data_IF_245754164406
#
_entry.id   IF_245754164406
#
_cell.length_a   1.000
_cell.length_b   1.000
_cell.length_c   1.000
_cell.angle_alpha   90.00
_cell.angle_beta   90.00
_cell.angle_gamma   90.00
#
_symmetry.space_group_name_H-M   'P 1'
#
loop_
_entity.id
_entity.type
_entity.pdbx_description
1 polymer ?
#
# COMPACT_ATOMS: atom_id res chain seq x y z
N UNK A 1 -7.40 14.33 -9.55
CA UNK A 1 -8.23 13.41 -9.95
C UNK A 1 -7.23 12.49 -10.89
N UNK A 2 -6.90 12.62 -12.19
CA UNK A 2 -5.85 12.03 -13.13
C UNK A 2 -5.38 10.83 -11.93
N UNK A 3 -4.02 11.26 -11.33
CA UNK A 3 -3.23 10.58 -10.19
C UNK A 3 -4.06 9.69 -9.78
N UNK A 4 -5.10 9.81 -8.91
CA UNK A 4 -6.27 9.09 -8.11
C UNK A 4 -6.73 7.85 -9.15
N UNK A 5 -7.39 8.23 -10.11
CA UNK A 5 -7.56 7.15 -10.97
C UNK A 5 -6.45 6.24 -11.65
N UNK A 6 -5.23 6.80 -11.90
CA UNK A 6 -4.46 5.80 -12.14
C UNK A 6 -3.60 5.06 -10.82
N UNK A 7 -3.79 5.40 -9.95
CA UNK A 7 -3.41 4.54 -8.84
C UNK A 7 -4.56 3.62 -8.53
N UNK A 8 -5.86 4.19 -8.97
CA UNK A 8 -6.56 2.39 -8.92
C UNK A 8 -6.73 1.90 -9.59
N UNK A 9 -6.70 2.62 -11.33
CA UNK A 9 -6.40 1.51 -12.18
C UNK A 9 -5.14 0.53 -11.98
N UNK A 10 -3.88 1.04 -11.55
CA UNK A 10 -2.62 -0.08 -11.23
C UNK A 10 -2.63 -1.13 -10.39
N UNK A 11 -3.93 -0.24 -9.35
CA UNK A 11 -3.96 -1.06 -7.76
C UNK A 11 -4.55 -2.69 -8.07
N UNK A 12 -5.95 -1.86 -8.70
CA UNK A 12 -6.43 -3.05 -9.82
C UNK A 12 -5.89 -3.95 -10.45
N UNK A 13 -5.10 -3.14 -11.54
CA UNK A 13 -4.56 -4.37 -12.49
C UNK A 13 -3.59 -5.24 -11.69
N UNK A 14 -3.09 -5.06 -10.56
CA UNK A 14 -1.99 -5.49 -9.89
C UNK A 14 -2.58 -6.35 -8.99
N UNK A 15 -3.81 -6.39 -8.10
CA UNK A 15 -4.77 -7.14 -7.61
C UNK A 15 -5.10 -7.99 -8.32
N UNK A 16 -5.96 -8.52 -9.46
CA UNK A 16 -6.25 -8.92 -10.40
C UNK A 16 -5.39 -9.97 -11.20
N UNK A 17 -3.67 -9.28 -11.18
CA UNK A 17 -2.86 -9.97 -11.32
C UNK A 17 -2.27 -11.46 -10.79
N UNK A 18 -2.35 -10.05 -9.32
CA UNK A 18 -1.94 -11.08 -8.57
C UNK A 18 -2.99 -12.23 -8.06
N UNK A 19 -4.44 -12.13 -8.05
CA UNK A 19 -5.13 -13.49 -7.79
C UNK A 19 -5.23 -14.29 -9.02
N UNK A 20 -4.90 -14.16 -10.23
CA UNK A 20 -4.79 -14.90 -11.45
C UNK A 20 -3.45 -16.05 -11.67
N UNK A 21 -2.42 -15.07 -11.20
CA UNK A 21 -0.82 -15.83 -11.60
C UNK A 21 -0.08 -15.30 -10.01
N UNK A 22 -0.29 -14.83 -9.20
CA UNK A 22 0.82 -14.91 -7.53
C UNK A 22 0.82 -15.51 -7.30
N UNK A 23 1.27 -15.73 -6.15
CA UNK A 23 1.62 -16.59 -4.98
C UNK A 23 0.94 -16.19 -4.09
N UNK A 24 0.96 -17.09 -2.49
CA UNK A 24 -0.49 -16.22 -1.66
C UNK A 24 0.61 -15.25 -1.08
N UNK A 25 2.28 -14.42 -1.15
CA UNK A 25 2.29 -13.37 -0.51
C UNK A 25 1.60 -12.13 -1.34
N UNK A 26 2.00 -12.41 -2.41
CA UNK A 26 1.70 -11.49 -3.65
C UNK A 26 -0.11 -10.88 -3.95
N UNK A 27 -0.83 -12.24 -3.52
CA UNK A 27 -1.99 -12.08 -3.38
C UNK A 27 -2.05 -11.65 -1.95
N UNK A 28 -1.87 -11.84 -0.86
CA UNK A 28 -2.19 -11.25 0.23
C UNK A 28 -1.69 -9.46 0.38
N UNK A 29 -0.74 -8.87 -0.02
CA UNK A 29 0.13 -7.65 -0.34
C UNK A 29 -1.63 -6.74 -1.09
N UNK A 30 -1.18 -7.13 -2.39
CA UNK A 30 -2.80 -6.82 -2.97
C UNK A 30 -3.53 -6.73 -2.40
N UNK A 31 -4.35 -8.28 -1.55
CA UNK A 31 -5.35 -7.41 -0.58
C UNK A 31 -5.65 -6.49 0.04
N UNK A 32 -4.57 -6.24 0.85
CA UNK A 32 -4.39 -5.36 1.67
C UNK A 32 -4.39 -4.27 1.72
N UNK A 33 -3.52 -3.88 0.20
CA UNK A 33 -3.73 -2.41 -0.16
C UNK A 33 -4.81 -2.21 -0.91
N UNK A 34 -5.39 -2.94 -1.86
CA UNK A 34 -7.10 -2.80 -2.39
C UNK A 34 -8.14 -2.64 -0.77
N UNK A 35 -7.96 -2.79 -0.12
CA UNK A 35 -8.59 -2.56 1.30
C UNK A 35 -8.68 -1.24 1.91
N UNK A 36 -7.49 -1.41 1.85
CA UNK A 36 -7.06 0.56 2.38
C UNK A 36 -7.34 1.23 1.54
N UNK A 37 -7.59 1.23 0.07
CA UNK A 37 -8.13 2.34 -1.22
C UNK A 37 -9.56 2.09 -0.56
N UNK A 38 -10.31 0.94 -0.62
CA UNK A 38 -11.81 1.01 -0.61
C UNK A 38 -12.00 1.72 0.64
N UNK A 39 -11.35 1.20 2.24
CA UNK A 39 -11.85 1.82 3.16
C UNK A 39 -11.63 3.06 3.56
N UNK A 40 -10.42 3.36 2.95
CA UNK A 40 -9.97 4.94 3.05
C UNK A 40 -10.67 5.82 1.65
N UNK A 41 -11.39 5.26 0.97
CA UNK A 41 -11.93 5.76 -0.20
C UNK A 41 -13.99 6.06 0.27
N UNK A 42 -14.43 5.43 0.95
CA UNK A 42 -15.36 5.35 1.67
C UNK A 42 -15.11 6.39 2.38
N UNK A 43 -14.14 6.57 3.50
CA UNK A 43 -14.12 7.08 4.76
C UNK A 43 -14.59 8.38 4.12
N UNK A 44 -13.43 8.96 3.09
CA UNK A 44 -13.63 10.23 2.55
C UNK A 44 -14.74 10.28 1.80
N UNK A 45 -15.57 9.45 1.08
CA UNK A 45 -17.13 9.89 0.81
C UNK A 45 -17.81 10.53 1.79
N UNK A 46 -17.77 9.37 2.90
CA UNK A 46 -18.91 9.65 3.70
C UNK A 46 -18.51 10.33 4.96
N UNK A 47 -17.10 11.26 5.36
CA UNK A 47 -16.87 11.64 6.54
C UNK A 47 -16.12 12.48 6.36
N UNK A 48 -15.70 13.12 5.40
CA UNK A 48 -14.83 14.68 4.49
C UNK A 48 -15.73 15.58 3.82
N UNK A 49 -16.23 16.48 4.41
CA UNK A 49 -16.74 17.85 3.23
C UNK A 49 -16.10 17.87 2.16
N UNK A 50 -16.46 17.99 1.29
CA UNK A 50 -15.39 18.53 0.06
C UNK A 50 -14.21 20.03 -0.38
N UNK A 51 -14.55 20.49 0.73
CA UNK A 51 -13.24 21.40 0.92
C UNK A 51 -12.86 21.39 2.08
N UNK A 52 -12.38 20.63 3.02
CA UNK A 52 -11.42 19.72 4.36
C UNK A 52 -10.54 18.79 3.98
N UNK A 53 -9.67 18.86 3.12
CA UNK A 53 -8.66 18.16 3.23
C UNK A 53 -7.40 19.07 3.63
N UNK A 54 -7.86 18.81 5.06
CA UNK A 54 -6.45 19.62 5.81
C UNK A 54 -5.63 18.76 6.37
N UNK A 55 -4.53 19.26 5.72
CA UNK A 55 -3.50 18.12 6.11
C UNK A 55 -2.94 18.90 7.22
N UNK A 56 -3.34 19.77 8.05
CA UNK A 56 -2.57 20.26 9.17
C UNK A 56 -2.75 19.07 10.20
N UNK A 57 -4.66 18.48 9.91
CA UNK A 57 -4.01 17.83 11.21
C UNK A 57 -4.50 15.70 10.81
N UNK A 58 -4.44 15.64 11.97
CA UNK A 58 -4.43 14.37 12.64
C UNK A 58 -5.67 13.54 12.38
N UNK A 59 -5.46 12.53 10.75
CA UNK A 59 -6.75 11.92 10.58
C UNK A 59 -6.58 10.58 11.65
N UNK A 60 -6.70 10.45 12.22
CA UNK A 60 -6.99 9.25 13.33
C UNK A 60 -7.35 7.97 12.32
N UNK A 61 -8.24 8.24 11.65
CA UNK A 61 -8.69 6.24 10.45
C UNK A 61 -7.80 6.64 9.45
N UNK A 62 -7.05 7.47 9.21
CA UNK A 62 -5.72 7.04 8.11
C UNK A 62 -5.01 6.49 8.70
N UNK A 63 -4.44 6.95 10.14
CA UNK A 63 -3.21 6.33 10.68
C UNK A 63 -3.74 5.01 11.40
N UNK A 64 -4.96 4.60 11.60
CA UNK A 64 -5.26 3.45 12.27
C UNK A 64 -5.22 2.18 10.63
N UNK A 65 -5.73 2.78 9.56
CA UNK A 65 -5.35 2.17 8.10
C UNK A 65 -3.71 1.81 7.82
N UNK A 66 -3.13 2.22 8.05
CA UNK A 66 -1.51 2.52 7.85
C UNK A 66 -0.92 1.55 8.65
N UNK A 67 -1.34 1.85 9.84
CA UNK A 67 -0.83 1.06 11.01
C UNK A 67 -1.26 -0.53 11.10
N UNK A 68 -2.81 -0.54 10.93
CA UNK A 68 -3.52 -2.20 10.36
C UNK A 68 -2.34 -2.43 9.01
N UNK A 69 -2.38 -2.08 8.25
CA UNK A 69 -1.69 -2.20 6.89
C UNK A 69 -0.25 -2.73 7.47
N UNK A 70 0.29 -2.06 8.46
CA UNK A 70 1.67 -2.66 8.34
C UNK A 70 1.88 -3.85 9.02
N UNK A 71 0.90 -3.68 10.04
CA UNK A 71 0.86 -5.27 10.81
C UNK A 71 0.79 -6.21 9.81
N UNK A 72 -0.41 -5.95 8.78
CA UNK A 72 -0.84 -7.06 8.21
C UNK A 72 0.98 -7.47 7.07
N UNK A 73 1.26 -6.28 6.07
CA UNK A 73 2.57 -6.72 5.51
C UNK A 73 3.86 -7.31 6.35
N UNK A 74 4.06 -6.71 7.57
CA UNK A 74 4.69 -7.25 8.42
C UNK A 74 4.74 -8.85 8.52
N UNK A 75 3.84 -9.14 8.89
CA UNK A 75 3.07 -10.61 9.00
C UNK A 75 3.69 -11.37 7.76
N UNK A 76 3.19 -11.24 6.88
CA UNK A 76 3.37 -11.72 5.19
C UNK A 76 4.87 -11.42 5.31
N UNK A 77 5.62 -10.34 5.52
CA UNK A 77 7.11 -10.66 5.43
C UNK A 77 7.71 -11.43 6.29
N UNK A 78 7.31 -11.56 7.27
CA UNK A 78 7.58 -12.82 8.16
C UNK A 78 7.08 -14.17 7.53
N UNK A 79 6.06 -14.61 7.67
CA UNK A 79 5.20 -15.52 7.03
C UNK A 79 5.75 -16.25 6.08
N UNK A 80 6.46 -15.29 4.60
CA UNK A 80 7.06 -15.55 3.39
C UNK A 80 8.09 -15.40 2.98
N UNK A 81 9.04 -15.92 2.35
CA UNK A 81 10.20 -16.24 2.41
C UNK A 81 10.19 -14.84 0.44
N UNK A 82 10.08 -13.84 0.43
CA UNK A 82 9.72 -12.70 -0.28
C UNK A 82 10.52 -11.69 0.11
N UNK A 83 11.93 -11.56 -1.19
CA UNK A 83 12.56 -10.49 -0.28
C UNK A 83 12.14 -8.93 -0.40
N UNK A 84 10.82 -8.77 -1.24
CA UNK A 84 10.11 -7.21 -1.77
C UNK A 84 9.32 -6.96 -0.73
N UNK A 85 8.60 -8.34 0.37
CA UNK A 85 7.70 -7.86 0.89
C UNK A 85 8.12 -7.01 2.49
N UNK A 86 9.28 -6.98 2.87
CA UNK A 86 10.34 -6.34 3.35
C UNK A 86 10.34 -4.85 2.84
N UNK A 87 10.39 -4.59 1.53
CA UNK A 87 10.55 -3.22 1.14
C UNK A 87 9.07 -2.41 1.27
N UNK A 88 8.07 -3.35 1.18
CA UNK A 88 6.61 -2.78 1.04
C UNK A 88 6.42 -2.80 2.96
N UNK A 89 7.12 -3.58 3.49
CA UNK A 89 6.67 -2.68 5.19
C UNK A 89 7.57 -2.12 5.39
N UNK A 90 8.66 -1.93 5.10
CA UNK A 90 9.63 -0.28 5.12
C UNK A 90 8.69 1.02 4.93
N UNK A 91 8.11 0.76 3.79
CA UNK A 91 7.93 1.81 3.10
C UNK A 91 5.98 1.98 3.68
N UNK A 92 5.30 0.92 4.11
CA UNK A 92 4.47 1.36 5.38
C UNK A 92 4.57 1.93 6.23
N UNK A 93 5.74 1.41 7.12
CA UNK A 93 6.42 1.94 7.89
C UNK A 93 6.43 3.76 8.18
N UNK A 94 6.92 4.16 7.03
CA UNK A 94 7.27 5.40 6.57
C UNK A 94 5.44 6.36 6.76
N UNK A 95 4.43 5.52 6.18
CA UNK A 95 3.44 6.20 6.22
C UNK A 95 2.31 6.29 7.52
N UNK A 96 3.23 5.67 8.48
CA UNK A 96 2.91 5.42 9.96
C UNK A 96 3.32 6.29 10.88
N UNK A 97 4.97 6.41 10.50
CA UNK A 97 6.05 7.99 10.81
C UNK A 97 5.00 9.23 10.41
N UNK A 98 4.74 9.19 9.11
CA UNK A 98 3.98 10.47 8.90
C UNK A 98 2.89 10.66 10.09
N UNK A 99 2.16 10.03 10.44
CA UNK A 99 0.98 10.74 11.04
C UNK A 99 1.73 10.45 13.14
N UNK A 100 2.70 9.75 13.13
CA UNK A 100 3.23 10.04 14.51
C UNK A 100 3.98 11.33 14.52
N UNK A 101 5.14 11.63 13.31
CA UNK A 101 5.23 13.00 13.62
C UNK A 101 4.30 14.42 13.52
N UNK A 102 3.11 14.13 12.92
CA UNK A 102 2.24 14.99 12.45
C UNK A 102 1.31 14.73 14.36
N UNK A 103 1.45 13.95 15.10
CA UNK A 103 0.45 13.65 16.14
C UNK A 103 1.16 14.23 17.20
N UNK A 104 2.51 14.15 17.29
CA UNK A 104 3.57 14.71 18.21
C UNK A 104 3.78 16.14 17.80
N UNK A 105 3.18 16.97 16.99
CA UNK A 105 3.13 18.38 16.56
C UNK A 105 4.63 18.22 16.10
N UNK A 106 5.40 17.65 15.82
CA UNK A 106 6.54 17.82 15.11
C UNK A 106 7.09 18.67 13.93
N UNK A 107 7.71 19.96 13.83
CA UNK A 107 7.35 20.55 12.47
C UNK A 107 8.28 20.15 11.18
N UNK A 108 7.47 19.55 10.72
CA UNK A 108 6.93 18.54 9.07
C UNK A 108 6.78 19.58 8.64
N UNK A 109 7.49 19.96 7.47
CA UNK A 109 7.17 20.61 5.74
C UNK A 109 5.39 19.69 5.48
N UNK A 110 4.54 20.00 5.23
CA UNK A 110 3.48 19.87 4.49
C UNK A 110 3.71 18.81 3.29
N UNK A 111 4.41 19.35 2.44
CA UNK A 111 5.38 18.52 1.52
C UNK A 111 5.80 17.08 1.84
N UNK A 112 6.54 17.31 2.52
CA UNK A 112 7.63 15.90 3.40
C UNK A 112 5.97 15.05 3.93
N UNK A 113 5.46 15.32 4.76
CA UNK A 113 3.86 14.87 5.26
C UNK A 113 3.43 14.32 3.81
N UNK A 114 3.33 15.00 3.06
CA UNK A 114 2.39 14.43 2.23
C UNK A 114 2.96 13.23 0.95
N UNK A 115 4.89 13.23 0.98
CA UNK A 115 5.12 12.34 0.27
C UNK A 115 5.18 11.44 1.64
N UNK A 116 5.88 11.64 2.65
CA UNK A 116 5.67 10.43 3.49
C UNK A 116 4.12 9.13 3.56
N UNK A 117 2.99 10.02 3.11
CA UNK A 117 1.79 9.42 3.60
C UNK A 117 1.37 8.52 2.19
N UNK A 118 1.58 9.41 1.19
CA UNK A 118 1.60 8.54 -0.05
C UNK A 118 2.39 7.88 -1.07
N UNK A 119 3.53 8.28 -1.27
CA UNK A 119 4.38 7.16 -1.56
C UNK A 119 4.45 5.67 -1.07
N UNK A 120 4.52 5.65 -0.35
CA UNK A 120 4.31 4.30 -0.16
C UNK A 120 3.32 3.00 -0.36
N UNK A 121 2.39 3.78 -0.85
CA UNK A 121 1.49 3.15 -2.04
C UNK A 121 2.42 2.88 -3.31
N UNK A 122 2.32 3.56 -3.84
CA UNK A 122 3.33 3.52 -4.94
C UNK A 122 4.10 2.81 -4.93
N UNK A 123 4.85 2.29 -3.67
CA UNK A 123 5.93 1.41 -3.57
C UNK A 123 5.25 0.21 -3.59
N UNK A 124 4.31 0.28 -3.13
CA UNK A 124 3.84 -1.11 -2.61
C UNK A 124 3.15 -1.80 -3.97
N UNK A 125 2.84 -1.13 -4.89
CA UNK A 125 1.86 -1.30 -6.24
C UNK A 125 3.00 -2.04 -7.06
N UNK A 126 3.85 -1.45 -7.47
CA UNK A 126 5.20 -1.43 -8.27
C UNK A 126 5.93 -2.12 -7.69
N UNK A 127 6.09 -2.86 -6.56
CA UNK A 127 6.81 -4.45 -5.77
C UNK A 127 5.94 -5.32 -5.89
N UNK A 128 4.39 -5.13 -5.38
CA UNK A 128 3.84 -6.49 -5.99
C UNK A 128 3.83 -6.63 -7.44
N UNK A 129 3.17 -6.11 -7.97
CA UNK A 129 3.17 -5.77 -9.28
C UNK A 129 4.27 -6.90 -9.74
N UNK A 130 5.59 -6.46 -9.39
CA UNK A 130 7.22 -6.73 -10.14
C UNK A 130 7.04 -8.23 -9.66
N UNK A 131 6.84 -8.66 -8.12
CA UNK A 131 6.34 -9.92 -7.30
C UNK A 131 5.55 -10.51 -8.25
N UNK A 132 4.68 -10.38 -8.52
CA UNK A 132 4.07 -11.20 -9.48
C UNK A 132 4.40 -11.68 -10.50
N UNK A 133 4.71 -10.63 -11.63
CA UNK A 133 5.26 -10.72 -12.53
C UNK A 133 6.46 -12.00 -13.03
N UNK A 134 7.64 -12.01 -11.79
CA UNK A 134 9.03 -12.39 -11.53
C UNK A 134 8.08 -14.11 -11.22
N UNK A 135 7.33 -14.24 -10.19
CA UNK A 135 6.50 -15.40 -9.49
C UNK A 135 5.92 -16.12 -10.80
N UNK A 136 5.21 -15.84 -11.60
CA UNK A 136 4.90 -16.24 -13.20
C UNK A 136 5.73 -17.02 -13.83
N UNK A 137 6.68 -15.76 -14.08
CA UNK A 137 7.73 -16.37 -15.03
C UNK A 137 8.75 -17.04 -14.36
N UNK A 138 8.60 -17.28 -13.13
CA UNK A 138 9.45 -18.74 -12.23
C UNK A 138 8.74 -20.15 -12.56
N UNK A 139 7.17 -19.76 -12.71
CA UNK A 139 6.38 -20.92 -12.68
C UNK A 139 6.26 -21.76 -14.05
N UNK A 140 6.10 -20.62 -15.24
CA UNK A 140 6.23 -21.42 -16.54
C UNK A 140 7.29 -21.74 -16.47
N UNK A 141 8.75 -21.25 -16.34
CA UNK A 141 10.18 -21.93 -16.73
C UNK A 141 9.77 -23.16 -16.26
N UNK A 142 9.44 -24.07 -15.20
CA UNK A 142 9.70 -24.77 -14.44
C UNK A 142 8.46 -25.64 -15.41
N UNK A 143 7.29 -25.17 -15.85
CA UNK A 143 6.26 -25.71 -16.43
C UNK A 143 6.93 -26.60 -17.73
N UNK A 144 8.13 -25.78 -18.61
CA UNK A 144 8.48 -26.01 -19.94
C UNK A 144 9.78 -26.91 -19.88
N UNK A 145 9.97 -27.38 -18.71
CA UNK A 145 11.19 -28.05 -17.87
C UNK A 145 10.82 -29.84 -17.99
N UNK A 146 9.58 -30.12 -17.58
CA UNK A 146 8.90 -31.14 -17.77
C UNK A 146 8.10 -31.64 -18.81
#
# INVERSE_FOLDING_TARGET
>A
MVRFLIQVALLLAVLIAAWRSGGKPERHVATIYAAMLVIGSLYDFFAIPPHQADYEQLHLVRFLLDALALVAVVRVALCFDRWWTLWVGSAQLIAVMAHLLRALEMPIPAFAYAVMERWPVWIAILLTGLGTFLHRSRVRATANST
#
